data_IF_518909225885
#
_entry.id   IF_518909225885
#
_cell.length_a   1.000
_cell.length_b   1.000
_cell.length_c   1.000
_cell.angle_alpha   90.00
_cell.angle_beta   90.00
_cell.angle_gamma   90.00
#
_symmetry.space_group_name_H-M   'P 1'
#
loop_
_entity.id
_entity.type
_entity.pdbx_description
1 polymer ?
#
# COMPACT_ATOMS: atom_id res chain seq x y z
N UNK A 1 4.82 41.52 -20.31
CA UNK A 1 3.68 40.66 -20.02
C UNK A 1 3.87 39.17 -20.09
N UNK A 2 4.16 39.01 -20.77
CA UNK A 2 4.68 36.87 -20.48
C UNK A 2 5.41 36.66 -19.29
N UNK A 3 5.82 37.07 -18.88
CA UNK A 3 7.02 36.59 -17.51
C UNK A 3 5.61 36.61 -16.05
N UNK A 4 5.13 37.80 -16.09
CA UNK A 4 3.67 37.63 -15.23
C UNK A 4 2.67 36.93 -15.43
N UNK A 5 2.67 36.55 -16.55
CA UNK A 5 1.07 35.67 -16.84
C UNK A 5 1.88 34.12 -16.37
N UNK A 6 2.75 33.94 -17.02
CA UNK A 6 3.68 32.64 -16.67
C UNK A 6 3.81 32.39 -14.86
N UNK A 7 3.97 33.08 -14.51
CA UNK A 7 3.92 33.09 -12.54
C UNK A 7 2.63 33.10 -11.83
N UNK A 8 1.89 33.62 -12.65
CA UNK A 8 0.11 34.08 -12.53
C UNK A 8 0.04 31.97 -12.29
N UNK A 9 -0.16 31.76 -13.78
CA UNK A 9 -0.64 30.17 -14.10
C UNK A 9 0.55 29.20 -13.51
N UNK A 10 1.53 29.19 -13.06
CA UNK A 10 2.28 28.40 -11.79
C UNK A 10 1.43 28.43 -10.87
N UNK A 11 1.45 29.72 -9.79
CA UNK A 11 0.43 29.83 -8.96
C UNK A 11 -0.51 29.27 -8.57
N UNK A 12 -1.58 29.30 -9.70
CA UNK A 12 -2.88 28.58 -10.07
C UNK A 12 -2.97 26.99 -9.94
N UNK A 13 -2.13 26.33 -10.22
CA UNK A 13 -1.67 25.18 -10.97
C UNK A 13 -1.24 24.87 -9.52
N UNK A 14 -0.64 25.51 -8.45
CA UNK A 14 0.00 24.64 -7.52
C UNK A 14 -0.99 25.11 -6.23
N UNK A 15 -2.10 26.05 -6.08
CA UNK A 15 -3.32 26.59 -5.66
C UNK A 15 -4.25 24.64 -6.47
N UNK A 16 -4.67 24.83 -7.53
CA UNK A 16 -5.13 23.76 -7.30
C UNK A 16 -4.70 21.87 -6.70
N UNK A 17 -3.42 21.66 -7.37
CA UNK A 17 -2.70 20.69 -7.11
C UNK A 17 -2.92 20.15 -5.02
N UNK A 18 -2.51 21.83 -4.67
CA UNK A 18 -2.26 22.05 -3.36
C UNK A 18 -3.90 21.54 -2.79
N UNK A 19 -5.00 22.14 -2.99
CA UNK A 19 -6.11 21.37 -2.78
C UNK A 19 -6.72 20.26 -3.29
N UNK A 20 -6.44 19.83 -4.15
CA UNK A 20 -6.57 18.25 -5.07
C UNK A 20 -5.91 17.68 -3.93
N UNK A 21 -4.64 17.41 -3.97
CA UNK A 21 -3.82 16.55 -2.44
C UNK A 21 -4.82 16.87 -1.11
N UNK A 22 -5.24 17.96 -0.42
CA UNK A 22 -5.29 17.66 0.52
C UNK A 22 -6.76 17.23 0.51
N UNK A 23 -7.82 17.56 -0.37
CA UNK A 23 -9.29 17.03 -0.47
C UNK A 23 -8.64 15.37 -0.48
N UNK A 24 -8.19 14.85 -1.77
CA UNK A 24 -7.82 13.37 -1.73
C UNK A 24 -7.51 12.75 -0.77
N UNK A 25 -6.36 13.05 0.25
CA UNK A 25 -5.89 12.69 1.08
C UNK A 25 -6.54 12.63 2.51
N UNK A 26 -7.73 13.36 2.72
CA UNK A 26 -8.58 13.97 3.45
C UNK A 26 -9.90 12.71 3.48
N UNK A 27 -10.18 13.02 2.07
CA UNK A 27 -11.47 12.11 1.90
C UNK A 27 -11.53 10.62 2.04
N UNK A 28 -10.81 9.85 2.21
CA UNK A 28 -10.82 8.37 3.18
C UNK A 28 -10.72 8.30 5.04
N UNK A 29 -10.20 9.55 5.34
CA UNK A 29 -10.20 10.09 6.60
C UNK A 29 -11.77 10.33 6.93
N UNK A 30 -12.59 11.55 6.44
CA UNK A 30 -13.71 11.98 6.54
C UNK A 30 -14.69 10.67 6.32
N UNK A 31 -14.62 10.24 5.28
CA UNK A 31 -15.73 9.42 5.01
C UNK A 31 -15.71 7.65 5.61
N UNK A 32 -14.35 7.09 5.75
CA UNK A 32 -14.33 6.19 6.45
C UNK A 32 -13.76 5.73 7.49
N UNK A 33 -12.79 7.31 8.23
CA UNK A 33 -12.50 7.11 9.42
C UNK A 33 -10.96 6.34 9.39
N UNK A 34 -10.35 6.30 7.94
CA UNK A 34 -8.96 5.84 7.94
C UNK A 34 -8.21 6.61 7.77
N UNK A 35 -7.12 6.66 9.45
CA UNK A 35 -6.27 7.09 9.64
C UNK A 35 -4.86 6.18 9.49
N UNK A 36 -3.58 7.47 8.74
CA UNK A 36 -2.33 6.12 8.64
C UNK A 36 -1.83 7.43 8.37
N UNK A 37 -0.64 7.36 8.30
CA UNK A 37 1.01 8.20 8.12
C UNK A 37 0.64 8.76 6.82
N UNK A 38 0.51 8.08 5.39
CA UNK A 38 -0.05 8.45 4.33
C UNK A 38 -1.24 9.48 4.10
N UNK A 39 -2.29 9.45 4.48
CA UNK A 39 -3.48 10.88 4.66
C UNK A 39 -2.56 12.22 5.65
N UNK A 40 -1.79 11.94 6.62
CA UNK A 40 -1.34 12.85 7.06
C UNK A 40 0.06 13.12 6.38
N UNK A 41 0.40 13.14 5.67
CA UNK A 41 1.89 13.15 5.00
C UNK A 41 1.18 14.23 3.50
N UNK A 42 0.17 13.65 2.86
CA UNK A 42 -0.66 13.99 2.02
C UNK A 42 -1.23 15.52 2.19
N UNK A 43 -1.93 15.36 3.16
CA UNK A 43 -2.53 16.50 3.96
C UNK A 43 -1.45 17.72 4.15
N UNK A 44 -0.23 17.42 4.70
CA UNK A 44 0.88 18.41 4.86
C UNK A 44 1.06 18.63 3.49
N UNK A 45 1.55 18.32 2.54
CA UNK A 45 2.40 18.07 1.60
C UNK A 45 1.22 19.14 0.71
N UNK A 46 -0.27 19.02 0.68
CA UNK A 46 -1.15 19.74 -0.06
C UNK A 46 -1.20 20.91 0.86
N UNK A 47 -1.24 20.94 2.13
CA UNK A 47 -0.70 22.43 2.51
C UNK A 47 0.23 23.46 2.65
N UNK A 48 1.46 22.72 2.43
CA UNK A 48 2.83 23.48 1.97
C UNK A 48 2.69 23.86 0.77
N UNK A 49 2.04 23.21 -0.51
CA UNK A 49 1.71 23.32 -1.68
C UNK A 49 1.07 24.74 -1.81
N UNK A 50 -0.18 24.89 -0.87
CA UNK A 50 -1.40 26.29 -0.93
C UNK A 50 -0.45 27.34 -0.31
N UNK A 51 0.42 27.08 0.52
CA UNK A 51 1.15 28.32 1.35
C UNK A 51 1.94 28.61 0.54
N UNK A 52 2.76 27.83 -0.26
CA UNK A 52 3.56 27.99 -1.19
C UNK A 52 3.09 28.63 -2.41
N UNK A 53 1.89 28.91 -2.45
CA UNK A 53 0.90 29.12 -3.77
C UNK A 53 0.87 30.35 -3.74
N UNK A 54 -0.02 30.51 -2.07
CA UNK A 54 0.03 32.04 -1.70
C UNK A 54 1.21 33.20 -1.17
N UNK A 55 2.24 32.62 -0.86
CA UNK A 55 3.23 33.49 -0.53
C UNK A 55 4.19 33.34 -1.35
N UNK A 56 4.22 33.11 -2.47
CA UNK A 56 5.33 32.45 -3.93
C UNK A 56 6.01 33.80 -4.09
N UNK A 57 5.71 34.81 -4.18
CA UNK A 57 6.62 35.68 -4.32
C UNK A 57 7.80 36.02 -3.11
N UNK A 58 6.80 36.51 -2.09
CA UNK A 58 7.61 36.51 -0.41
C UNK A 58 8.52 35.04 -0.27
N UNK A 59 8.44 34.28 -0.63
CA UNK A 59 9.32 33.00 -1.01
C UNK A 59 10.79 33.13 -1.74
N UNK A 60 9.94 33.00 -2.75
CA UNK A 60 10.93 32.96 -3.95
C UNK A 60 12.43 34.40 -3.28
N UNK A 61 11.75 35.61 -3.41
CA UNK A 61 12.29 36.79 -2.93
C UNK A 61 13.42 36.16 -1.87
N UNK A 62 12.56 36.00 -1.15
CA UNK A 62 13.61 35.37 0.45
C UNK A 62 14.85 34.09 -0.36
N UNK A 63 14.51 33.17 -0.78
CA UNK A 63 15.45 32.62 -1.85
C UNK A 63 16.76 32.98 -2.15
N UNK A 64 15.95 33.48 -2.83
CA UNK A 64 17.38 34.34 -4.15
C UNK A 64 17.91 35.38 -3.22
N UNK A 65 17.90 36.00 -2.22
CA UNK A 65 18.02 36.47 -1.06
C UNK A 65 19.51 35.32 -0.47
N UNK A 66 18.75 34.38 0.03
CA UNK A 66 19.70 33.31 0.73
C UNK A 66 20.56 32.77 -0.07
N UNK A 67 20.19 32.70 -1.40
CA UNK A 67 21.49 32.13 -3.12
C UNK A 67 22.06 33.16 -2.34
N UNK A 68 22.13 34.57 -2.32
CA UNK A 68 23.16 35.18 -2.54
C UNK A 68 25.24 34.82 -1.37
N UNK A 69 24.40 34.16 -0.65
CA UNK A 69 25.11 33.58 0.91
C UNK A 69 25.62 32.55 0.53
N UNK A 70 27.01 32.24 0.65
CA UNK A 70 27.53 30.88 0.66
C UNK A 70 26.34 29.91 1.84
N UNK A 71 26.03 30.09 2.56
CA UNK A 71 25.46 29.50 3.81
C UNK A 71 23.93 29.35 3.15
N UNK A 72 23.46 29.76 2.54
CA UNK A 72 21.83 29.93 1.85
C UNK A 72 21.97 29.21 0.87
N UNK A 73 23.42 28.88 -0.05
CA UNK A 73 23.80 28.11 -1.14
C UNK A 73 23.84 26.50 -0.59
N UNK A 74 24.67 26.49 0.41
CA UNK A 74 24.38 24.99 0.99
C UNK A 74 23.46 24.77 1.36
N UNK A 75 22.23 25.18 2.40
CA UNK A 75 21.13 24.92 2.91
C UNK A 75 20.29 24.52 1.65
N UNK A 76 20.68 25.11 0.63
CA UNK A 76 19.22 25.04 -0.28
C UNK A 76 19.86 23.71 -1.19
N UNK A 77 21.20 23.28 -1.01
CA UNK A 77 21.57 22.53 -1.52
C UNK A 77 21.06 20.78 -1.18
N UNK A 78 21.51 21.39 -0.21
CA UNK A 78 21.39 20.11 1.12
C UNK A 78 19.63 19.80 0.62
N UNK A 79 18.59 20.59 0.91
CA UNK A 79 17.28 20.64 0.64
C UNK A 79 17.15 19.85 -0.39
N UNK A 80 17.52 20.33 -1.51
CA UNK A 80 17.63 19.61 -3.23
C UNK A 80 18.11 18.18 -2.93
N UNK A 81 19.27 17.83 -2.53
CA UNK A 81 19.86 16.51 -2.42
C UNK A 81 18.95 15.91 -1.55
N UNK A 82 17.97 15.90 -0.06
CA UNK A 82 17.34 15.33 0.16
C UNK A 82 15.83 15.08 -0.48
N UNK A 83 15.31 16.41 -0.98
CA UNK A 83 14.54 15.85 -1.94
C UNK A 83 14.59 15.10 -3.33
N UNK A 84 15.33 15.08 -4.17
CA UNK A 84 15.87 14.31 -4.85
C UNK A 84 15.96 12.78 -4.50
N UNK A 85 16.90 12.96 -3.13
CA UNK A 85 16.95 11.37 -2.03
C UNK A 85 15.51 10.56 -2.46
N UNK A 86 14.47 11.83 -1.48
CA UNK A 86 13.40 11.04 -1.52
C UNK A 86 12.40 10.49 -2.98
N UNK A 87 12.65 11.44 -3.80
CA UNK A 87 12.20 11.19 -5.55
C UNK A 87 12.32 10.12 -5.68
N UNK A 88 13.78 9.99 -5.55
CA UNK A 88 14.66 8.41 -6.06
C UNK A 88 14.23 7.43 -5.61
N UNK A 89 14.17 7.56 -4.56
CA UNK A 89 13.65 6.26 -3.60
C UNK A 89 12.33 6.30 -4.01
N UNK A 90 11.38 7.13 -3.71
CA UNK A 90 9.65 6.76 -3.92
C UNK A 90 9.75 6.06 -5.79
N UNK A 91 10.11 6.96 -6.39
CA UNK A 91 10.67 6.32 -7.84
C UNK A 91 11.23 4.62 -7.83
N UNK A 92 12.05 4.23 -7.14
CA UNK A 92 12.37 2.77 -7.10
C UNK A 92 11.33 1.95 -6.36
N UNK A 93 11.24 2.51 -4.96
CA UNK A 93 10.05 1.83 -4.39
C UNK A 93 8.42 1.50 -5.40
N UNK A 94 8.31 2.30 -5.99
CA UNK A 94 7.26 2.55 -6.90
C UNK A 94 7.61 1.30 -8.62
N UNK A 95 8.95 1.50 -8.42
CA UNK A 95 9.07 0.16 -9.73
C UNK A 95 8.81 -1.46 -8.48
N UNK A 96 9.42 -1.19 -7.85
CA UNK A 96 9.65 -2.83 -6.85
C UNK A 96 7.82 -3.08 -7.01
N UNK A 97 7.25 -2.23 -6.44
CA UNK A 97 5.81 -2.24 -6.17
C UNK A 97 4.89 -2.83 -7.47
N UNK A 98 5.06 -2.13 -8.84
CA UNK A 98 4.88 -3.02 -10.03
C UNK A 98 5.49 -3.64 -10.48
N UNK A 99 6.84 -4.39 -10.46
CA UNK A 99 6.90 -5.77 -10.85
C UNK A 99 6.52 -6.92 -9.86
N UNK A 100 6.59 -6.25 -8.94
CA UNK A 100 5.92 -7.26 -7.76
C UNK A 100 4.38 -7.63 -8.20
N UNK A 101 3.73 -7.06 -8.52
CA UNK A 101 2.16 -6.71 -8.51
C UNK A 101 1.74 -7.88 -10.06
N UNK A 102 3.02 -7.66 -10.86
CA UNK A 102 2.76 -8.14 -12.16
C UNK A 102 3.65 -10.04 -12.18
N UNK A 103 4.02 -10.14 -11.02
CA UNK A 103 4.91 -11.65 -10.87
C UNK A 103 3.74 -12.41 -10.48
N UNK A 104 3.08 -12.87 -12.13
CA UNK A 104 2.04 -14.11 -12.56
C UNK A 104 2.02 -15.28 -12.05
N UNK A 105 1.29 -15.93 -11.37
CA UNK A 105 1.80 -17.52 -11.22
C UNK A 105 1.76 -18.24 -12.42
N UNK A 106 2.46 -19.16 -12.06
CA UNK A 106 2.87 -20.55 -13.32
C UNK A 106 1.97 -21.78 -12.74
N UNK A 107 2.65 -22.56 -12.12
CA UNK A 107 2.11 -24.00 -11.06
C UNK A 107 2.24 -24.26 -10.34
N UNK A 108 1.61 -22.76 -9.08
CA UNK A 108 1.97 -22.82 -7.72
C UNK A 108 0.24 -23.47 -7.23
N UNK A 109 0.33 -24.24 -6.51
CA UNK A 109 -1.07 -24.73 -6.29
C UNK A 109 -1.69 -24.36 -4.84
N UNK A 110 -0.79 -23.78 -4.07
CA UNK A 110 -0.98 -23.11 -2.81
C UNK A 110 -1.09 -21.17 -2.78
N UNK A 111 -2.43 -21.17 -2.77
CA UNK A 111 -2.35 -19.68 -2.15
C UNK A 111 -2.20 -18.95 -0.63
N UNK A 112 -2.24 -17.68 -0.45
CA UNK A 112 -2.57 -17.04 1.05
C UNK A 112 -2.95 -15.85 0.32
N UNK A 113 -4.28 -15.41 1.05
CA UNK A 113 -4.94 -14.25 1.22
C UNK A 113 -4.97 -13.90 2.56
N UNK A 114 -4.34 -12.86 2.63
CA UNK A 114 -3.65 -11.65 3.49
C UNK A 114 -4.78 -10.76 4.44
N UNK A 115 -4.64 -10.76 5.52
CA UNK A 115 -6.07 -10.00 5.63
C UNK A 115 -5.66 -8.67 5.73
N UNK A 116 -6.60 -7.96 6.22
CA UNK A 116 -6.52 -6.48 6.01
C UNK A 116 -7.60 -5.59 6.81
N UNK A 117 -8.52 -6.49 7.34
CA UNK A 117 -9.63 -6.00 8.08
C UNK A 117 -10.80 -6.08 8.24
N UNK A 118 -11.81 -6.27 9.02
CA UNK A 118 -12.78 -6.59 9.10
C UNK A 118 -13.92 -5.26 9.56
N UNK A 119 -15.21 -5.31 9.08
CA UNK A 119 -16.13 -4.66 9.57
C UNK A 119 -17.01 -5.47 10.78
N UNK A 120 -17.00 -5.15 11.72
CA UNK A 120 -17.81 -6.25 12.51
C UNK A 120 -17.79 -7.87 11.73
N UNK A 121 -18.55 -8.19 11.29
CA UNK A 121 -18.72 -9.62 10.89
C UNK A 121 -18.29 -9.76 8.71
N UNK A 122 -17.60 -8.12 8.60
CA UNK A 122 -17.98 -8.32 7.11
C UNK A 122 -16.69 -7.73 6.50
N UNK A 123 -16.35 -8.04 5.65
CA UNK A 123 -14.90 -8.08 4.97
C UNK A 123 -15.03 -5.98 4.89
N UNK A 124 -13.57 -5.42 5.12
CA UNK A 124 -13.62 -4.09 4.62
C UNK A 124 -13.58 -4.03 3.13
N UNK A 125 -13.46 -2.95 2.43
CA UNK A 125 -13.26 -2.98 1.00
C UNK A 125 -12.09 -3.30 0.18
N UNK A 126 -10.95 -3.14 1.09
CA UNK A 126 -9.61 -4.28 0.58
C UNK A 126 -9.47 -5.15 1.07
N UNK A 127 -10.43 -5.75 1.93
CA UNK A 127 -10.52 -7.15 2.21
C UNK A 127 -11.01 -7.39 1.05
N UNK A 128 -12.91 -7.55 0.77
CA UNK A 128 -13.23 -7.72 -0.44
C UNK A 128 -12.28 -7.53 -2.03
N UNK A 129 -11.55 -6.74 -2.07
CA UNK A 129 -11.10 -6.86 -3.12
C UNK A 129 -10.22 -7.70 -3.51
N UNK A 130 -9.62 -7.96 -2.29
CA UNK A 130 -8.22 -9.73 -2.29
C UNK A 130 -9.11 -10.53 -2.37
N UNK A 131 -10.21 -10.36 -1.47
CA UNK A 131 -11.46 -12.00 -1.72
C UNK A 131 -11.92 -12.37 -3.28
N UNK A 132 -12.39 -10.85 -3.73
CA UNK A 132 -12.64 -10.99 -5.28
C UNK A 132 -11.68 -11.36 -5.96
N UNK A 133 -10.30 -11.02 -6.19
CA UNK A 133 -9.04 -11.21 -6.72
C UNK A 133 -8.90 -12.99 -6.14
N UNK A 134 -8.76 -13.23 -5.07
CA UNK A 134 -8.92 -14.72 -4.94
C UNK A 134 -9.49 -15.37 -5.22
N UNK A 135 -10.91 -15.60 -5.48
CA UNK A 135 -12.26 -15.82 -5.65
C UNK A 135 -12.00 -16.27 -7.68
N UNK A 136 -12.10 -15.30 -8.32
CA UNK A 136 -11.94 -15.55 -9.58
C UNK A 136 -10.38 -16.50 -10.02
N UNK A 137 -9.28 -16.61 -9.14
CA UNK A 137 -8.56 -17.60 -9.71
C UNK A 137 -8.57 -18.86 -8.89
N UNK A 138 -9.20 -18.45 -8.03
CA UNK A 138 -9.76 -20.10 -7.18
C UNK A 138 -10.85 -20.90 -7.93
N UNK A 139 -11.33 -20.36 -8.64
CA UNK A 139 -12.78 -20.41 -9.67
C UNK A 139 -12.46 -21.22 -11.30
N UNK A 140 -11.28 -20.63 -11.21
CA UNK A 140 -10.75 -21.42 -12.39
C UNK A 140 -9.44 -22.24 -12.01
N UNK A 141 -9.15 -22.33 -11.36
CA UNK A 141 -8.10 -23.26 -10.65
C UNK A 141 -8.37 -24.29 -9.62
N UNK A 142 -8.85 -25.38 -10.00
CA UNK A 142 -9.25 -26.25 -9.13
C UNK A 142 -8.38 -26.81 -7.87
N UNK A 143 -7.56 -27.11 -8.17
CA UNK A 143 -6.27 -27.44 -7.99
C UNK A 143 -5.62 -26.90 -6.58
N UNK A 144 -5.96 -25.96 -6.60
CA UNK A 144 -5.20 -24.63 -6.05
C UNK A 144 -6.08 -24.66 -4.60
N UNK A 145 -5.41 -25.33 -3.75
CA UNK A 145 -5.65 -24.50 -1.92
C UNK A 145 -5.65 -23.47 -1.51
N UNK A 146 -6.03 -23.18 -0.68
CA UNK A 146 -5.92 -21.24 -0.37
C UNK A 146 -5.80 -20.97 1.04
N UNK A 147 -5.04 -21.05 1.79
CA UNK A 147 -4.59 -19.95 3.36
C UNK A 147 -5.38 -19.13 3.82
N UNK A 148 -6.20 -18.68 4.57
CA UNK A 148 -6.45 -17.58 4.45
C UNK A 148 -6.08 -16.99 6.01
N UNK A 149 -5.69 -15.96 5.80
CA UNK A 149 -4.23 -15.91 6.92
C UNK A 149 -4.47 -14.06 7.50
N UNK A 150 -5.32 -14.34 9.21
CA UNK A 150 -5.20 -13.05 9.54
C UNK A 150 -6.05 -13.47 10.67
N UNK A 151 -5.54 -12.87 11.82
CA UNK A 151 -6.15 -13.06 13.18
C UNK A 151 -7.19 -12.12 13.47
N UNK A 152 -7.66 -12.01 14.64
CA UNK A 152 -8.65 -10.85 14.98
C UNK A 152 -7.96 -9.63 15.45
N UNK A 153 -8.60 -8.80 14.64
CA UNK A 153 -8.29 -7.13 14.76
C UNK A 153 -9.15 -6.30 15.90
N UNK A 154 -8.54 -5.19 16.54
CA UNK A 154 -9.44 -4.35 17.73
C UNK A 154 -10.30 -4.27 16.74
N UNK A 155 -11.72 -4.52 17.69
CA UNK A 155 -12.97 -4.00 17.08
C UNK A 155 -13.72 -4.60 15.88
N UNK A 156 -12.95 -5.96 15.73
CA UNK A 156 -13.17 -6.99 14.95
C UNK A 156 -13.94 -7.51 16.03
N UNK A 157 -15.33 -8.66 15.23
CA UNK A 157 -16.36 -9.46 16.15
C UNK A 157 -15.62 -10.99 15.79
N UNK A 158 -15.12 -11.19 14.64
CA UNK A 158 -14.31 -12.34 13.98
C UNK A 158 -12.93 -12.44 13.61
N UNK A 159 -12.31 -13.55 13.85
CA UNK A 159 -10.89 -13.14 12.95
C UNK A 159 -11.14 -12.75 11.25
N UNK A 160 -10.32 -11.94 10.95
CA UNK A 160 -10.13 -11.83 9.01
C UNK A 160 -9.97 -13.50 8.63
N UNK A 161 -9.67 -14.19 9.14
CA UNK A 161 -9.46 -15.34 8.28
C UNK A 161 -10.99 -16.05 8.32
N UNK A 162 -11.38 -16.06 9.91
CA UNK A 162 -12.90 -16.53 9.83
C UNK A 162 -13.93 -15.74 8.46
N UNK A 163 -13.89 -14.73 8.40
CA UNK A 163 -14.31 -13.78 7.43
C UNK A 163 -14.25 -14.20 5.88
N UNK A 164 -13.10 -14.36 5.97
CA UNK A 164 -12.63 -14.82 4.60
C UNK A 164 -12.78 -16.22 4.23
N UNK A 165 -13.03 -16.81 5.23
CA UNK A 165 -13.80 -18.65 4.81
C UNK A 165 -15.04 -18.40 4.61
N UNK A 166 -15.69 -17.65 5.01
CA UNK A 166 -17.34 -17.41 5.39
C UNK A 166 -17.67 -16.97 4.03
N UNK A 167 -16.80 -15.96 3.63
CA UNK A 167 -16.96 -15.18 1.91
C UNK A 167 -16.80 -16.34 0.67
N UNK A 168 -15.46 -16.88 0.99
CA UNK A 168 -15.54 -17.92 -0.30
C UNK A 168 -16.51 -18.77 -0.42
N UNK A 169 -16.03 -19.30 0.87
CA UNK A 169 -17.51 -20.55 0.84
C UNK A 169 -18.68 -19.97 0.78
N UNK A 170 -19.14 -18.75 0.79
CA UNK A 170 -20.45 -18.26 0.30
C UNK A 170 -20.76 -18.21 -1.44
N UNK A 171 -19.85 -18.06 -1.67
CA UNK A 171 -19.06 -17.79 -3.09
C UNK A 171 -19.21 -18.77 -3.85
N UNK A 172 -19.10 -20.01 -3.22
CA UNK A 172 -19.27 -21.65 -3.72
C UNK A 172 -17.68 -22.65 -3.75
N UNK A 173 -16.79 -21.79 -2.99
CA UNK A 173 -15.45 -22.76 -2.86
C UNK A 173 -15.46 -23.73 -2.05
N UNK A 174 -14.85 -24.67 -2.18
CA UNK A 174 -14.98 -25.85 -1.56
C UNK A 174 -14.30 -25.49 -0.15
N UNK A 175 -14.90 -26.22 0.75
CA UNK A 175 -14.36 -26.38 2.38
C UNK A 175 -13.28 -26.72 2.15
N UNK A 176 -13.14 -27.58 2.03
CA UNK A 176 -12.02 -28.76 1.94
C UNK A 176 -10.25 -28.24 1.01
N UNK A 177 -11.01 -27.13 0.49
CA UNK A 177 -9.30 -26.25 -0.02
C UNK A 177 -9.40 -25.12 0.47
N UNK A 178 -9.81 -24.56 2.07
CA UNK A 178 -9.54 -23.59 2.08
C UNK A 178 -9.18 -23.68 3.70
N UNK A 179 -7.82 -23.70 4.29
CA UNK A 179 -7.12 -23.52 5.51
C UNK A 179 -7.23 -22.23 6.00
N UNK A 180 -7.74 -21.88 7.75
CA UNK A 180 -7.81 -20.74 8.07
C UNK A 180 -6.51 -20.66 8.95
N UNK A 181 -5.49 -18.95 8.86
CA UNK A 181 -4.61 -19.20 10.00
C UNK A 181 -5.40 -17.72 11.02
N UNK A 182 -5.73 -17.83 11.85
CA UNK A 182 -6.47 -17.05 12.83
C UNK A 182 -5.91 -16.37 14.10
N UNK A 183 -4.37 -16.68 14.04
CA UNK A 183 -3.80 -15.78 15.04
C UNK A 183 -2.80 -14.91 14.76
N UNK A 184 -2.28 -14.34 13.33
CA UNK A 184 -1.52 -13.86 13.14
C UNK A 184 -1.85 -12.34 13.46
N UNK A 185 -0.43 -11.16 14.05
CA UNK A 185 -1.16 -9.34 14.08
C UNK A 185 -0.59 -8.82 12.83
N UNK A 186 0.39 -9.44 12.20
CA UNK A 186 1.67 -8.96 11.61
C UNK A 186 1.68 -9.35 9.60
N UNK A 187 1.92 -8.91 8.87
CA UNK A 187 2.09 -9.64 7.47
C UNK A 187 3.03 -10.24 7.80
N UNK A 188 4.54 -10.23 8.72
CA UNK A 188 5.36 -11.13 9.14
C UNK A 188 4.80 -12.65 9.59
N UNK A 189 3.92 -12.04 10.64
CA UNK A 189 3.49 -13.29 11.24
C UNK A 189 2.24 -14.27 10.27
N UNK A 190 1.28 -13.44 9.56
CA UNK A 190 0.52 -13.98 8.24
C UNK A 190 1.68 -15.15 7.39
N UNK A 191 2.74 -15.00 7.36
CA UNK A 191 3.67 -15.52 6.36
C UNK A 191 3.93 -16.19 6.99
N UNK A 192 4.56 -16.20 8.29
CA UNK A 192 4.91 -17.20 8.96
C UNK A 192 4.44 -18.42 9.72
N UNK A 193 3.32 -18.38 9.87
CA UNK A 193 2.20 -19.45 10.66
C UNK A 193 1.62 -20.09 8.95
N UNK A 194 0.93 -19.39 7.89
CA UNK A 194 0.94 -19.91 6.75
C UNK A 194 2.08 -20.60 6.42
N UNK A 195 3.64 -20.85 6.83
CA UNK A 195 4.80 -21.65 6.24
C UNK A 195 4.48 -23.11 7.17
N UNK A 196 3.86 -22.29 8.60
CA UNK A 196 4.01 -24.12 9.30
C UNK A 196 2.24 -24.81 8.95
N UNK A 197 1.59 -24.24 8.57
CA UNK A 197 0.59 -25.05 7.85
C UNK A 197 0.96 -25.52 6.19
N UNK A 198 2.07 -25.11 5.53
CA UNK A 198 2.33 -25.47 3.97
C UNK A 198 2.93 -26.63 4.98
N UNK A 199 4.08 -26.30 6.03
CA UNK A 199 4.86 -27.78 6.07
C UNK A 199 3.98 -28.64 6.92
N UNK A 200 3.34 -28.44 8.04
CA UNK A 200 2.49 -29.37 8.59
C UNK A 200 1.33 -30.39 7.54
N UNK A 201 1.43 -29.52 6.16
CA UNK A 201 0.22 -30.34 5.03
C UNK A 201 1.07 -30.85 3.98
N UNK A 202 2.49 -30.72 3.99
CA UNK A 202 3.15 -31.05 2.94
C UNK A 202 2.86 -30.76 1.78
N UNK A 203 2.46 -29.09 1.88
CA UNK A 203 2.23 -28.16 0.84
C UNK A 203 3.56 -27.21 -0.57
N UNK A 204 3.46 -27.23 -1.32
CA UNK A 204 4.15 -26.53 -2.28
C UNK A 204 4.70 -25.31 -1.66
N UNK A 205 6.28 -24.80 -1.27
CA UNK A 205 6.56 -23.63 -0.68
C UNK A 205 6.40 -22.86 -2.13
N UNK A 206 5.77 -22.85 -3.30
CA UNK A 206 6.03 -22.05 -4.26
C UNK A 206 4.23 -22.01 -3.92
N UNK A 207 4.39 -20.45 -3.93
CA UNK A 207 2.53 -19.89 -2.91
C UNK A 207 2.46 -18.51 -4.15
N UNK A 208 1.28 -18.36 -4.20
CA UNK A 208 0.67 -17.09 -4.87
C UNK A 208 0.53 -16.59 -3.51
N UNK A 209 0.84 -15.38 -3.77
CA UNK A 209 0.33 -14.43 -2.73
C UNK A 209 -0.72 -13.56 -3.10
N UNK A 210 -1.97 -13.26 -2.23
CA UNK A 210 -2.93 -12.16 -2.62
C UNK A 210 -2.79 -11.04 -1.86
N UNK A 211 -2.84 -10.18 -2.29
CA UNK A 211 -2.94 -8.74 -1.37
C UNK A 211 -3.08 -7.79 -2.41
N UNK A 212 -3.17 -6.58 -2.18
CA UNK A 212 -3.73 -5.40 -2.68
C UNK A 212 -2.71 -4.85 -3.55
N UNK A 213 -2.18 -4.61 -5.13
CA UNK A 213 -0.87 -4.14 -5.57
C UNK A 213 0.17 -3.18 -4.86
N UNK A 214 -0.34 -2.45 -4.07
CA UNK A 214 0.71 -1.36 -3.66
C UNK A 214 1.62 -2.12 -2.76
N UNK A 215 0.86 -3.38 -1.60
CA UNK A 215 1.34 -4.17 -0.67
C UNK A 215 2.04 -5.36 -1.14
N UNK A 216 1.69 -5.81 -2.72
CA UNK A 216 2.51 -7.03 -3.35
C UNK A 216 4.63 -7.43 -2.89
N UNK A 217 4.93 -5.79 -3.42
CA UNK A 217 6.25 -6.17 -2.94
C UNK A 217 6.92 -6.49 -1.69
N UNK A 218 6.04 -5.83 -0.88
CA UNK A 218 6.99 -5.67 0.79
C UNK A 218 6.26 -7.03 1.22
N UNK A 219 4.92 -7.87 1.13
CA UNK A 219 4.33 -9.10 1.25
C UNK A 219 5.36 -9.98 1.19
N UNK A 220 5.91 -9.91 -0.48
CA UNK A 220 6.87 -10.68 -1.13
C UNK A 220 8.23 -10.79 -0.65
N UNK A 221 8.78 -9.65 -0.33
CA UNK A 221 10.34 -9.85 0.63
C UNK A 221 9.97 -10.60 1.80
N UNK A 222 9.03 -9.84 2.09
CA UNK A 222 8.76 -10.58 3.86
C UNK A 222 9.06 -12.62 3.68
N UNK A 223 8.00 -12.43 2.69
CA UNK A 223 7.26 -14.26 2.23
C UNK A 223 9.39 -14.62 1.80
N UNK A 224 10.06 -14.16 1.18
CA UNK A 224 11.12 -14.40 0.92
C UNK A 224 12.16 -14.90 2.09
N UNK A 225 12.02 -13.94 2.93
CA UNK A 225 12.88 -13.90 4.44
C UNK A 225 11.94 -15.31 5.25
N UNK A 226 10.76 -15.73 4.95
CA UNK A 226 10.52 -16.74 5.30
C UNK A 226 10.65 -18.06 4.78
N UNK A 227 11.29 -18.15 3.55
CA UNK A 227 11.39 -19.31 2.68
C UNK A 227 10.51 -19.77 1.69
N UNK A 228 9.59 -18.90 1.77
CA UNK A 228 8.28 -18.57 0.59
C UNK A 228 8.83 -18.45 -0.61
N UNK A 229 9.10 -18.97 -1.52
CA UNK A 229 8.60 -18.54 -2.75
C UNK A 229 7.03 -17.77 -3.56
N UNK A 230 7.46 -16.40 -3.93
CA UNK A 230 6.16 -15.76 -3.90
C UNK A 230 5.75 -15.69 -5.41
N UNK A 231 4.63 -15.89 -6.21
CA UNK A 231 4.09 -15.21 -7.01
C UNK A 231 2.82 -14.33 -6.65
N UNK A 232 1.86 -13.29 -7.51
CA UNK A 232 1.00 -12.33 -7.25
C UNK A 232 0.32 -12.79 -8.53
N UNK A 233 -1.30 -12.35 -7.14
CA UNK A 233 -2.76 -12.42 -7.61
C UNK A 233 -3.14 -10.80 -6.55
N UNK A 234 -3.12 -9.63 -7.52
CA UNK A 234 -3.87 -8.69 -7.21
C UNK A 234 -4.96 -8.28 -6.86
N UNK A 235 -5.70 -7.74 -5.46
CA UNK A 235 -6.78 -7.00 -5.59
C UNK A 235 -6.56 -5.60 -5.62
N UNK A 236 -7.46 -5.14 -6.94
CA UNK A 236 -7.98 -3.98 -7.37
C UNK A 236 -8.24 -2.60 -6.13
N UNK A 237 -7.02 -2.00 -5.86
CA UNK A 237 -7.37 -1.09 -4.85
C UNK A 237 -8.16 0.26 -5.60
N UNK A 238 -9.78 0.54 -4.46
CA UNK A 238 -10.01 1.98 -5.16
C UNK A 238 -9.10 2.76 -5.22
N UNK A 239 -9.87 3.25 -6.13
CA UNK A 239 -8.86 4.64 -6.67
C UNK A 239 -8.28 5.82 -5.64
N UNK A 240 -9.53 5.68 -4.70
CA UNK A 240 -9.88 6.92 -3.78
C UNK A 240 -8.97 6.53 -2.50
N UNK A 241 -8.39 5.40 -2.46
CA UNK A 241 -7.53 4.81 -1.18
C UNK A 241 -6.56 4.58 -1.57
N UNK A 242 -6.09 4.29 -2.75
CA UNK A 242 -4.79 3.96 -3.38
C UNK A 242 -3.54 5.41 -3.05
N UNK A 243 -4.05 6.61 -2.71
CA UNK A 243 -3.12 7.85 -2.48
C UNK A 243 -2.05 7.40 -1.40
N UNK A 244 -3.21 7.10 -0.62
CA UNK A 244 -3.07 6.97 0.64
C UNK A 244 -2.38 6.07 1.48
N UNK A 245 -2.66 4.97 0.64
CA UNK A 245 -2.04 3.52 1.15
C UNK A 245 -0.65 3.26 0.43
N UNK A 246 -0.68 4.30 -0.79
CA UNK A 246 0.66 4.06 -1.23
C UNK A 246 1.53 5.16 -0.80
N UNK A 247 1.42 6.09 -0.50
CA UNK A 247 2.42 7.24 0.83
C UNK A 247 2.47 6.26 1.94
N UNK A 248 1.90 5.27 2.28
CA UNK A 248 2.46 4.53 3.64
C UNK A 248 2.81 3.27 3.65
N UNK A 249 2.77 2.52 2.28
CA UNK A 249 3.66 1.71 2.18
C UNK A 249 4.92 1.57 1.46
N UNK A 250 5.27 3.60 0.96
CA UNK A 250 6.38 3.95 1.01
C UNK A 250 7.57 3.85 1.99
N UNK A 251 6.60 4.01 3.28
CA UNK A 251 7.30 3.90 4.67
C UNK A 251 7.82 2.68 5.01
N UNK A 252 6.89 1.81 4.68
CA UNK A 252 6.74 0.48 5.19
C UNK A 252 8.07 -0.40 4.43
N UNK A 253 8.22 0.16 2.79
CA UNK A 253 9.60 -0.50 2.36
C UNK A 253 10.38 0.11 2.79
N UNK A 254 10.45 1.77 3.66
CA UNK A 254 11.91 2.19 3.85
C UNK A 254 12.29 1.04 5.70
N UNK A 255 11.34 0.71 6.19
CA UNK A 255 11.44 0.13 7.11
C UNK A 255 11.90 -1.71 6.16
N UNK A 256 11.34 -2.10 5.34
CA UNK A 256 11.69 -3.46 5.57
C UNK A 256 13.15 -3.64 4.86
N UNK A 257 13.66 -2.23 4.27
CA UNK A 257 15.07 -2.26 3.21
C UNK A 257 15.94 -2.07 4.86
N UNK A 258 15.88 -1.34 5.33
CA UNK A 258 17.26 -0.72 7.07
C UNK A 258 16.87 -1.69 7.73
N UNK A 259 15.84 -2.78 8.24
CA UNK A 259 15.53 -3.72 9.66
C UNK A 259 14.87 -4.75 9.09
#
# INVERSE_FOLDING_TARGET
MQGKLKKLWLRIVLFIAGFAGVFIFLYPFVTKGIKNIGNLTGVVLGICLILYAAWFHRVNRRVKKWMTRTAGKVICGIVLLIVLVAVGFAAAGTICMIRASKSAPKDETVMIVLGCGVNGDRPSLMLTERLDAAYDYLNTHEEVVCILSGGQGKGENISEAECMYRYLTEKGIAQDRLYKEDRSTSTRENLLYSKKIIEEKNLDPQVIIVTNEFHEYRASVIAEHTGIKPSAVCGNTAWWLLPTYYLRELYGIVFEWIF
#
